data_IF_240825982230
#
_entry.id   IF_240825982230
#
_cell.length_a   1.000
_cell.length_b   1.000
_cell.length_c   1.000
_cell.angle_alpha   90.00
_cell.angle_beta   90.00
_cell.angle_gamma   90.00
#
_symmetry.space_group_name_H-M   'P 1'
#
loop_
_entity.id
_entity.type
_entity.pdbx_description
1 polymer ?
#
# COMPACT_ATOMS: atom_id res chain seq x y z
N UNK A 1 20.28 31.48 -0.13
CA UNK A 1 18.88 30.90 -0.28
C UNK A 1 18.06 29.79 -1.16
N UNK A 2 18.52 30.45 -2.48
CA UNK A 2 17.71 30.17 -3.78
C UNK A 2 18.64 28.58 -4.14
N UNK A 3 19.58 28.50 -4.02
CA UNK A 3 20.56 27.08 -4.31
C UNK A 3 20.46 26.07 -3.07
N UNK A 4 20.13 26.64 -2.00
CA UNK A 4 19.73 26.17 -0.45
C UNK A 4 18.07 25.48 -0.52
N UNK A 5 17.34 25.75 -0.93
CA UNK A 5 15.79 25.38 -1.19
C UNK A 5 15.79 24.72 -2.24
N UNK A 6 16.32 24.84 -3.22
CA UNK A 6 16.59 23.87 -4.60
C UNK A 6 17.24 22.52 -4.10
N UNK A 7 18.47 22.35 -3.38
CA UNK A 7 19.33 21.40 -2.61
C UNK A 7 17.93 20.61 -1.54
N UNK A 8 17.08 21.23 -1.00
CA UNK A 8 16.90 20.72 -0.03
C UNK A 8 15.25 20.09 -0.82
N UNK A 9 15.03 20.83 -1.87
CA UNK A 9 13.88 20.03 -2.92
C UNK A 9 14.08 18.96 -3.07
N UNK A 10 15.52 18.71 -4.11
CA UNK A 10 15.57 17.86 -5.10
C UNK A 10 16.31 16.29 -3.85
N UNK A 11 16.82 16.48 -2.51
CA UNK A 11 16.84 15.69 -1.66
C UNK A 11 15.49 15.03 -1.11
N UNK A 12 14.56 15.72 -1.11
CA UNK A 12 13.09 15.18 -0.58
C UNK A 12 12.55 14.29 -1.67
N UNK A 13 12.92 14.96 -2.86
CA UNK A 13 12.14 14.09 -4.33
C UNK A 13 12.81 12.75 -4.38
N UNK A 14 13.89 12.66 -4.44
CA UNK A 14 15.20 11.31 -4.28
C UNK A 14 14.67 10.45 -3.46
N UNK A 15 14.38 11.09 -1.68
CA UNK A 15 13.94 10.48 -0.69
C UNK A 15 12.36 9.59 -1.10
N UNK A 16 11.41 10.64 -1.87
CA UNK A 16 10.11 10.36 -2.16
C UNK A 16 10.28 8.95 -3.37
N UNK A 17 10.86 9.12 -4.19
CA UNK A 17 11.48 8.18 -4.88
C UNK A 17 12.04 7.22 -4.83
N UNK A 18 12.54 6.89 -3.81
CA UNK A 18 13.04 5.65 -3.16
C UNK A 18 12.08 4.76 -2.09
N UNK A 19 11.14 6.11 -1.65
CA UNK A 19 10.04 4.86 -0.79
C UNK A 19 9.20 4.39 -1.51
N UNK A 20 8.51 5.46 -2.79
CA UNK A 20 7.82 4.61 -3.28
C UNK A 20 8.30 3.69 -4.48
N UNK A 21 9.41 3.33 -4.71
CA UNK A 21 10.42 2.07 -5.36
C UNK A 21 10.25 0.97 -4.40
N UNK A 22 10.55 1.13 -3.06
CA UNK A 22 10.09 0.14 -2.18
C UNK A 22 8.82 -0.31 -1.92
N UNK A 23 7.75 0.86 -1.96
CA UNK A 23 6.88 0.33 -1.55
C UNK A 23 6.47 -0.29 -3.08
N UNK A 24 6.22 0.09 -3.74
CA UNK A 24 5.92 -1.18 -5.30
C UNK A 24 6.42 -2.57 -5.62
N UNK A 25 7.70 -2.27 -5.34
CA UNK A 25 8.49 -3.82 -4.54
C UNK A 25 8.27 -4.51 -3.42
N UNK A 26 7.47 -4.08 -2.23
CA UNK A 26 7.26 -5.00 -1.70
C UNK A 26 5.30 -5.36 -1.74
N UNK A 27 4.90 -4.54 -2.60
CA UNK A 27 3.54 -4.79 -3.12
C UNK A 27 3.46 -6.26 -4.26
N UNK A 28 4.90 -5.94 -5.21
CA UNK A 28 5.11 -7.32 -6.42
C UNK A 28 5.87 -8.45 -5.69
N UNK A 29 6.41 -8.24 -4.54
CA UNK A 29 7.30 -9.40 -3.29
C UNK A 29 5.51 -10.10 -3.17
N UNK A 30 4.58 -9.29 -2.28
CA UNK A 30 3.81 -10.01 -1.20
C UNK A 30 2.87 -11.08 -2.14
N UNK A 31 2.31 -10.40 -3.38
CA UNK A 31 1.41 -10.68 -4.41
C UNK A 31 2.22 -12.16 -4.81
N UNK A 32 3.31 -12.10 -5.13
CA UNK A 32 4.16 -13.36 -5.85
C UNK A 32 4.41 -14.61 -5.08
N UNK A 33 4.72 -14.25 -3.65
CA UNK A 33 4.55 -14.38 -2.37
C UNK A 33 2.91 -15.51 -2.50
N UNK A 34 1.93 -14.91 -2.49
CA UNK A 34 0.79 -15.32 -2.14
C UNK A 34 0.10 -16.13 -3.21
N UNK A 35 0.43 -16.27 -4.43
CA UNK A 35 0.44 -16.65 -5.69
C UNK A 35 1.67 -17.95 -5.69
N UNK A 36 2.51 -17.66 -5.20
CA UNK A 36 3.41 -19.47 -4.65
C UNK A 36 2.64 -20.42 -3.62
N UNK A 37 2.11 -19.93 -2.84
CA UNK A 37 1.69 -20.42 -1.44
C UNK A 37 0.30 -21.19 -2.00
N UNK A 38 -0.03 -20.04 -3.19
CA UNK A 38 -1.60 -20.76 -3.53
C UNK A 38 -1.25 -22.08 -4.70
N UNK A 39 -0.21 -21.98 -5.09
CA UNK A 39 -0.05 -23.12 -6.14
C UNK A 39 0.41 -24.04 -5.88
N UNK A 40 1.14 -24.04 -4.59
CA UNK A 40 1.45 -25.52 -4.05
C UNK A 40 0.83 -25.68 -2.23
N UNK A 41 -0.32 -25.50 -2.13
CA UNK A 41 -1.03 -25.82 -1.12
C UNK A 41 -0.93 -26.53 -0.16
N UNK A 42 -1.21 -27.84 -1.82
CA UNK A 42 -0.56 -29.47 -0.86
C UNK A 42 0.66 -29.85 -0.59
N UNK A 43 1.55 -29.41 -0.86
CA UNK A 43 3.07 -29.39 -0.56
C UNK A 43 3.38 -28.42 1.32
N UNK A 44 2.69 -27.74 0.87
CA UNK A 44 2.58 -26.06 2.53
C UNK A 44 1.90 -26.83 3.57
N UNK A 45 0.62 -27.87 2.94
CA UNK A 45 -0.18 -28.67 4.16
C UNK A 45 0.72 -28.75 5.55
N UNK A 46 1.97 -29.56 4.92
CA UNK A 46 3.21 -29.97 5.99
C UNK A 46 3.60 -28.68 6.44
N UNK A 47 3.98 -28.05 7.67
CA UNK A 47 4.52 -27.51 8.64
C UNK A 47 5.84 -26.76 8.10
N UNK A 48 6.49 -28.03 8.41
CA UNK A 48 8.09 -28.23 8.00
C UNK A 48 8.21 -27.48 6.34
N UNK A 49 7.56 -27.68 5.75
CA UNK A 49 7.96 -27.46 3.99
C UNK A 49 7.24 -25.84 3.70
N UNK A 50 6.48 -25.93 4.87
CA UNK A 50 6.00 -24.01 4.84
C UNK A 50 6.91 -23.43 5.66
N UNK A 51 7.48 -24.30 6.73
CA UNK A 51 8.35 -22.77 7.31
C UNK A 51 9.98 -22.79 6.18
N UNK A 52 10.31 -23.72 5.67
CA UNK A 52 11.32 -23.67 4.42
C UNK A 52 10.85 -22.80 3.48
N UNK A 53 9.82 -23.13 2.98
CA UNK A 53 9.39 -22.24 1.98
C UNK A 53 9.61 -20.97 1.76
N UNK A 54 8.79 -20.36 3.14
CA UNK A 54 8.99 -18.79 3.51
C UNK A 54 9.92 -18.60 4.14
N UNK A 55 10.94 -19.29 4.41
CA UNK A 55 12.52 -18.76 4.72
C UNK A 55 13.50 -18.76 3.52
N UNK A 56 12.40 -19.76 2.25
CA UNK A 56 13.44 -19.13 0.97
C UNK A 56 12.88 -18.40 0.61
N UNK A 57 11.65 -17.84 0.23
CA UNK A 57 11.05 -17.10 -0.20
C UNK A 57 11.65 -15.49 0.51
N UNK A 58 12.14 -15.66 2.03
CA UNK A 58 12.55 -14.10 2.70
C UNK A 58 13.68 -13.76 2.09
N UNK A 59 14.49 -14.72 1.78
CA UNK A 59 15.91 -14.66 1.44
C UNK A 59 15.58 -14.21 -0.11
N UNK A 60 15.47 -14.68 -0.94
CA UNK A 60 15.64 -14.87 -2.44
C UNK A 60 14.59 -13.43 -3.15
N UNK A 61 14.17 -12.77 -1.83
CA UNK A 61 13.57 -11.25 -2.59
C UNK A 61 14.18 -10.22 -1.35
N UNK A 62 14.91 -10.75 -0.56
CA UNK A 62 16.20 -9.84 0.34
C UNK A 62 15.08 -9.50 1.02
N UNK A 63 13.80 -10.20 1.73
CA UNK A 63 12.87 -9.27 2.74
C UNK A 63 13.34 -9.67 4.03
N UNK A 64 13.08 -8.66 5.14
CA UNK A 64 13.32 -8.67 6.53
C UNK A 64 13.20 -9.93 7.05
N UNK A 65 11.51 -9.79 7.22
CA UNK A 65 10.35 -10.23 7.78
C UNK A 65 9.45 -10.96 6.81
N UNK A 66 8.94 -12.11 6.90
CA UNK A 66 7.80 -12.87 6.70
C UNK A 66 7.14 -13.68 7.36
N UNK A 67 5.84 -13.58 7.83
CA UNK A 67 4.62 -14.12 8.64
C UNK A 67 3.90 -14.34 8.03
N UNK A 68 3.18 -15.26 8.55
CA UNK A 68 1.74 -15.91 8.25
C UNK A 68 0.91 -15.78 9.74
N UNK A 69 -0.40 -14.68 9.29
CA UNK A 69 -0.35 -14.47 10.73
C UNK A 69 -2.44 -14.96 10.52
N UNK A 70 -2.85 -14.94 11.74
CA UNK A 70 -4.43 -15.17 12.32
C UNK A 70 -4.86 -13.98 12.16
N UNK A 71 -6.41 -13.53 12.03
CA UNK A 71 -6.92 -12.13 12.58
C UNK A 71 -6.54 -11.48 14.05
N UNK A 72 -5.99 -12.72 14.47
CA UNK A 72 -6.04 -11.93 15.82
C UNK A 72 -4.25 -11.86 16.39
N UNK A 73 -3.64 -11.50 15.39
CA UNK A 73 -1.65 -11.30 15.01
C UNK A 73 -1.69 -12.39 15.82
N UNK A 74 -2.07 -13.66 15.96
CA UNK A 74 -1.25 -14.61 16.47
C UNK A 74 -0.48 -15.08 15.25
N UNK A 75 1.12 -15.48 15.14
CA UNK A 75 1.68 -15.88 14.01
C UNK A 75 1.70 -17.85 13.97
N UNK A 76 1.44 -17.86 12.56
CA UNK A 76 1.19 -19.48 12.70
C UNK A 76 3.00 -19.83 12.31
N UNK A 77 3.49 -19.38 11.02
CA UNK A 77 4.70 -19.17 10.11
C UNK A 77 5.59 -18.31 10.34
N UNK A 78 6.78 -17.88 10.55
CA UNK A 78 7.21 -16.82 11.17
C UNK A 78 8.74 -17.31 10.23
N UNK A 79 9.09 -16.09 9.29
CA UNK A 79 10.60 -16.10 9.11
C UNK A 79 10.77 -14.70 9.07
N UNK A 80 11.91 -14.46 9.95
CA UNK A 80 12.87 -13.48 10.26
C UNK A 80 13.61 -13.16 10.66
N UNK A 81 15.26 -11.77 10.45
CA UNK A 81 16.11 -11.69 11.13
C UNK A 81 16.08 -11.00 12.37
N UNK A 82 15.16 -10.18 12.81
CA UNK A 82 15.05 -9.26 14.17
C UNK A 82 13.28 -9.92 14.23
N UNK A 83 13.03 -8.78 15.81
CA UNK A 83 11.59 -9.11 16.34
C UNK A 83 10.89 -8.47 15.34
N UNK A 84 9.33 -9.25 15.97
CA UNK A 84 8.15 -9.09 15.29
C UNK A 84 8.26 -7.82 14.93
N UNK A 85 7.22 -7.06 14.22
CA UNK A 85 7.59 -5.87 14.45
C UNK A 85 5.30 -5.99 14.21
N UNK A 86 4.66 -5.83 14.90
CA UNK A 86 3.55 -5.81 15.14
C UNK A 86 2.52 -5.31 14.01
N UNK A 87 1.58 -5.69 13.36
CA UNK A 87 0.42 -4.69 12.31
C UNK A 87 -0.17 -4.38 13.04
N UNK A 88 -0.63 -2.90 12.81
CA UNK A 88 -1.80 -1.89 13.59
C UNK A 88 -2.81 -3.04 13.23
N UNK A 89 -3.90 -2.51 14.28
CA UNK A 89 -5.39 -3.33 14.22
C UNK A 89 -6.13 -2.52 13.00
N UNK A 90 -5.99 -1.46 12.75
CA UNK A 90 -6.70 -0.95 11.36
C UNK A 90 -6.80 -1.37 9.85
N UNK A 91 -4.88 -2.44 10.11
CA UNK A 91 -4.36 -2.50 8.68
C UNK A 91 -5.18 -3.02 8.39
N UNK A 92 -5.06 -4.27 9.57
CA UNK A 92 -5.64 -5.61 9.55
C UNK A 92 -7.31 -5.67 9.03
N UNK A 93 -7.89 -4.74 9.43
CA UNK A 93 -9.42 -5.10 9.13
C UNK A 93 -9.62 -4.66 8.03
N UNK A 94 -8.63 -3.26 7.13
CA UNK A 94 -8.74 -2.92 6.09
C UNK A 94 -8.86 -4.13 5.23
N UNK A 95 -7.87 -5.13 5.60
CA UNK A 95 -7.45 -6.08 4.36
C UNK A 95 -8.31 -7.80 4.49
N UNK A 96 -9.38 -7.56 5.87
CA UNK A 96 -10.23 -8.35 5.71
C UNK A 96 -11.41 -8.62 4.69
N UNK A 97 -11.55 -7.30 3.99
CA UNK A 97 -12.69 -7.25 3.25
C UNK A 97 -12.00 -7.31 1.64
N UNK A 98 -10.90 -6.68 1.57
CA UNK A 98 -10.06 -6.45 0.01
C UNK A 98 -9.32 -7.64 -0.10
N UNK A 99 -9.22 -8.23 -1.06
CA UNK A 99 -8.12 -9.25 -2.08
C UNK A 99 -6.88 -8.39 -2.47
N UNK A 100 -6.99 -7.38 -2.26
CA UNK A 100 -6.00 -6.70 -2.61
C UNK A 100 -4.62 -6.29 -1.69
N UNK A 101 -3.59 -6.53 -1.84
CA UNK A 101 -2.92 -6.13 -0.92
C UNK A 101 -2.77 -4.90 -0.23
N UNK A 102 -2.62 -4.68 0.93
CA UNK A 102 -2.31 -3.14 1.77
C UNK A 102 -0.96 -2.75 2.21
N UNK A 103 -0.45 -1.94 1.74
CA UNK A 103 1.14 -1.59 1.76
C UNK A 103 0.72 -0.03 3.25
N UNK A 104 1.53 -0.44 3.88
CA UNK A 104 1.70 0.09 4.73
C UNK A 104 3.65 0.97 4.94
N UNK A 105 3.88 2.25 5.10
CA UNK A 105 5.09 2.88 5.32
C UNK A 105 5.09 3.48 6.53
N UNK A 106 5.98 3.32 7.45
CA UNK A 106 6.15 3.71 8.87
C UNK A 106 7.38 3.97 8.94
N UNK A 107 7.53 5.54 8.92
CA UNK A 107 9.43 5.77 8.79
C UNK A 107 9.96 6.01 10.39
N UNK A 108 8.54 5.92 11.03
CA UNK A 108 9.22 5.83 12.67
C UNK A 108 9.75 4.45 13.03
N UNK A 109 8.81 3.55 12.64
CA UNK A 109 9.52 2.24 12.21
C UNK A 109 10.55 1.84 11.68
N UNK A 110 10.88 2.42 10.53
CA UNK A 110 11.67 2.50 9.99
C UNK A 110 11.41 1.09 8.43
N UNK A 111 10.04 1.26 8.25
CA UNK A 111 9.69 -0.10 7.48
C UNK A 111 8.61 0.21 6.39
N UNK A 112 9.10 -0.50 5.29
CA UNK A 112 7.86 -0.76 3.99
C UNK A 112 7.16 -2.17 4.62
N UNK A 113 6.22 -2.01 4.45
CA UNK A 113 5.19 -3.14 4.94
C UNK A 113 4.14 -3.69 3.67
N UNK A 114 3.65 -5.10 3.68
CA UNK A 114 2.61 -5.09 2.53
C UNK A 114 1.73 -6.34 3.24
N UNK A 115 0.48 -6.51 3.49
CA UNK A 115 0.01 -7.58 4.01
C UNK A 115 -1.60 -7.93 2.89
N UNK A 116 -1.56 -9.27 2.57
CA UNK A 116 -2.85 -9.86 1.95
C UNK A 116 -3.42 -10.85 2.51
N UNK A 117 -4.84 -10.64 2.52
CA UNK A 117 -5.45 -12.33 2.91
C UNK A 117 -4.85 -13.35 1.77
N UNK A 118 -4.82 -14.46 2.18
CA UNK A 118 -4.84 -15.62 1.66
C UNK A 118 -5.70 -16.17 1.78
N UNK A 119 -6.21 -16.69 0.24
CA UNK A 119 -7.65 -17.64 -0.09
C UNK A 119 -8.22 -18.38 0.10
N UNK A 120 -6.85 -19.68 -0.18
CA UNK A 120 -6.82 -20.64 0.71
C UNK A 120 -6.68 -21.48 1.85
N UNK A 121 -6.18 -20.15 2.65
CA UNK A 121 -5.82 -20.42 4.16
C UNK A 121 -6.93 -19.90 5.17
N UNK A 122 -8.05 -20.41 5.06
CA UNK A 122 -9.28 -20.19 6.53
C UNK A 122 -8.77 -19.00 7.35
N UNK A 123 -8.96 -17.83 7.36
CA UNK A 123 -8.31 -16.53 8.32
C UNK A 123 -6.95 -16.41 8.31
N UNK A 124 -6.51 -16.32 7.39
CA UNK A 124 -4.53 -16.47 7.30
C UNK A 124 -4.61 -15.12 6.56
N UNK A 125 -3.51 -14.50 6.87
CA UNK A 125 -3.27 -13.70 6.18
C UNK A 125 -1.24 -13.56 5.95
N UNK A 126 -0.78 -13.30 4.93
CA UNK A 126 0.12 -13.30 4.30
C UNK A 126 1.00 -11.82 5.02
N UNK A 127 1.88 -11.47 6.01
CA UNK A 127 2.94 -9.99 6.11
C UNK A 127 4.20 -9.91 5.78
N UNK A 128 4.09 -9.63 5.21
CA UNK A 128 5.69 -9.04 4.72
C UNK A 128 6.50 -7.47 5.19
N UNK A 129 7.63 -7.55 5.56
CA UNK A 129 8.16 -6.64 5.75
C UNK A 129 9.58 -5.98 5.18
N UNK A 130 10.48 -5.49 4.76
CA UNK A 130 11.67 -4.33 4.30
C UNK A 130 11.98 -3.35 4.95
N UNK A 131 12.94 -3.31 5.63
CA UNK A 131 13.42 -2.04 6.58
C UNK A 131 13.70 -1.64 5.12
N UNK A 132 13.65 0.23 5.80
CA UNK A 132 13.85 1.43 4.55
C UNK A 132 15.38 1.57 5.22
N UNK A 133 15.97 2.44 4.19
CA UNK A 133 17.77 2.80 4.22
C UNK A 133 17.36 4.20 5.35
N UNK A 134 18.33 3.84 6.99
CA UNK A 134 18.45 4.38 7.85
C UNK A 134 18.67 5.89 8.04
N UNK A 135 19.22 6.40 6.86
CA UNK A 135 19.64 7.64 6.87
C UNK A 135 18.24 8.36 6.19
N UNK A 136 18.03 7.47 5.08
CA UNK A 136 16.81 8.47 4.08
C UNK A 136 15.29 8.48 5.01
N UNK A 137 15.14 7.09 6.26
CA UNK A 137 14.46 7.04 6.60
C UNK A 137 14.31 8.63 8.32
N UNK A 138 15.74 8.60 8.45
CA UNK A 138 15.61 9.72 9.23
C UNK A 138 15.63 11.09 8.60
N UNK A 139 16.01 11.38 7.76
CA UNK A 139 15.77 12.49 6.42
C UNK A 139 14.41 12.89 6.45
N UNK A 140 13.77 11.82 6.25
CA UNK A 140 12.06 11.54 6.16
C UNK A 140 11.49 12.11 7.76
N UNK A 141 12.01 11.38 8.75
CA UNK A 141 11.10 11.62 9.97
C UNK A 141 11.47 13.30 10.34
N UNK A 142 12.59 13.47 10.02
CA UNK A 142 12.79 15.47 10.05
C UNK A 142 12.37 16.76 9.63
N UNK A 143 11.70 16.00 8.43
CA UNK A 143 11.21 17.03 7.69
C UNK A 143 9.71 17.40 8.02
N UNK A 144 8.93 18.51 8.38
CA UNK A 144 7.94 18.23 8.93
C UNK A 144 6.42 17.53 7.54
N UNK A 145 7.21 18.50 6.49
CA UNK A 145 5.83 17.85 5.03
C UNK A 145 6.01 15.84 4.80
N UNK A 146 7.15 15.35 5.43
CA UNK A 146 7.59 14.04 5.15
C UNK A 146 6.49 13.35 6.34
N UNK A 147 6.19 14.07 7.75
CA UNK A 147 5.86 13.21 8.60
C UNK A 147 4.03 13.07 7.74
N UNK A 148 3.45 14.14 7.33
CA UNK A 148 2.36 13.36 7.10
C UNK A 148 2.03 12.47 5.83
N UNK A 149 2.76 12.29 5.08
CA UNK A 149 3.05 11.18 3.66
C UNK A 149 3.28 10.17 3.92
N UNK A 150 4.49 9.69 5.73
CA UNK A 150 4.92 8.37 5.60
C UNK A 150 3.45 7.54 6.78
N UNK A 151 2.55 8.28 7.59
CA UNK A 151 1.57 7.47 7.76
C UNK A 151 0.50 7.08 6.88
N UNK A 152 1.07 6.84 5.56
CA UNK A 152 -0.19 6.47 5.04
C UNK A 152 -0.03 4.99 4.63
N UNK A 153 -1.39 4.47 5.02
CA UNK A 153 -1.69 2.96 4.60
C UNK A 153 -2.72 3.51 3.44
N UNK A 154 -1.80 2.99 2.44
CA UNK A 154 -2.27 3.41 1.45
C UNK A 154 -3.40 2.50 0.58
N UNK A 155 -4.60 3.24 1.04
CA UNK A 155 -6.04 2.40 0.61
C UNK A 155 -6.49 2.53 -0.58
N UNK A 156 -6.06 1.41 -1.69
CA UNK A 156 -6.70 1.54 -3.11
C UNK A 156 -7.92 1.74 -3.02
N UNK A 157 -8.62 2.00 -2.51
CA UNK A 157 -10.13 2.57 -2.99
C UNK A 157 -10.33 4.05 -2.52
N UNK A 158 -9.37 4.76 -2.24
CA UNK A 158 -9.37 6.12 -1.91
C UNK A 158 -8.98 6.58 -3.50
N UNK A 159 -8.21 6.04 -4.39
CA UNK A 159 -7.40 6.31 -5.80
C UNK A 159 -8.92 6.48 -6.51
N UNK A 160 -10.14 5.02 -6.25
CA UNK A 160 -10.98 5.19 -6.90
C UNK A 160 -12.03 5.78 -7.29
N UNK A 161 -12.22 6.23 -5.49
CA UNK A 161 -12.99 6.81 -5.31
C UNK A 161 -13.11 8.67 -5.23
N UNK A 162 -11.70 8.77 -5.70
CA UNK A 162 -11.37 10.16 -6.45
C UNK A 162 -11.45 10.41 -7.54
N UNK A 163 -10.99 9.26 -8.20
CA UNK A 163 -11.40 9.47 -9.70
C UNK A 163 -12.65 9.17 -9.82
N UNK A 164 -14.10 8.40 -9.20
CA UNK A 164 -15.49 8.96 -9.24
C UNK A 164 -15.45 10.20 -9.02
N UNK A 165 -15.43 10.72 -8.13
CA UNK A 165 -15.56 11.95 -7.80
C UNK A 165 -15.40 12.74 -8.59
N UNK A 166 -14.19 12.68 -9.42
CA UNK A 166 -13.93 13.67 -10.47
C UNK A 166 -15.09 13.46 -11.79
N UNK A 167 -14.97 12.08 -12.14
CA UNK A 167 -15.71 11.84 -13.24
C UNK A 167 -17.27 12.45 -13.08
N UNK A 168 -17.85 12.35 -12.11
CA UNK A 168 -19.35 12.88 -11.57
C UNK A 168 -19.38 14.04 -11.69
N UNK A 169 -18.11 14.78 -11.48
CA UNK A 169 -18.16 16.47 -11.68
C UNK A 169 -17.95 16.83 -12.44
N UNK A 170 -17.13 16.34 -13.52
CA UNK A 170 -17.32 16.53 -15.11
C UNK A 170 -19.00 16.07 -15.48
N UNK A 171 -19.57 15.05 -15.09
CA UNK A 171 -21.09 14.78 -16.01
C UNK A 171 -21.79 15.94 -15.21
N UNK A 172 -21.72 16.26 -13.78
CA UNK A 172 -22.72 17.37 -13.20
C UNK A 172 -22.45 18.73 -14.05
N UNK A 173 -21.38 19.01 -14.51
CA UNK A 173 -21.09 19.86 -15.22
C UNK A 173 -21.45 20.45 -16.67
N UNK A 174 -21.13 18.91 -17.54
CA UNK A 174 -21.79 19.18 -18.93
C UNK A 174 -23.62 18.97 -18.80
N UNK A 175 -23.89 18.32 -17.63
CA UNK A 175 -25.61 18.53 -17.71
C UNK A 175 -25.93 20.26 -17.38
N UNK A 176 -25.23 20.42 -16.70
CA UNK A 176 -25.77 21.49 -16.07
C UNK A 176 -25.33 22.62 -17.42
N UNK A 177 -24.34 23.01 -18.12
CA UNK A 177 -23.99 23.37 -19.38
C UNK A 177 -25.43 23.12 -20.61
N UNK A 178 -25.65 21.84 -20.75
CA UNK A 178 -26.07 21.53 -20.92
C UNK A 178 -27.95 22.29 -20.89
N UNK A 179 -28.37 22.30 -19.69
CA UNK A 179 -29.74 23.16 -19.64
C UNK A 179 -29.60 24.56 -19.54
N UNK A 180 -28.65 25.02 -19.72
CA UNK A 180 -28.38 26.98 -19.81
C UNK A 180 -28.37 26.83 -21.20
N UNK A 181 -28.03 26.12 -22.30
CA UNK A 181 -27.79 26.54 -23.34
C UNK A 181 -29.48 25.62 -24.16
N UNK A 182 -29.93 25.14 -23.54
CA UNK A 182 -31.56 24.86 -23.99
C UNK A 182 -32.86 25.93 -23.41
N UNK A 183 -32.42 26.38 -21.95
CA UNK A 183 -32.72 27.64 -21.99
C UNK A 183 -33.10 28.61 -22.75
N UNK A 184 -31.64 29.13 -22.83
CA UNK A 184 -31.29 30.48 -23.44
C UNK A 184 -31.92 29.81 -25.23
N UNK A 185 -31.85 29.02 -26.04
CA UNK A 185 -32.50 28.65 -27.10
C UNK A 185 -33.79 28.36 -26.94
N UNK A 186 -35.03 28.14 -25.86
CA UNK A 186 -36.12 28.19 -25.69
C UNK A 186 -36.47 29.18 -25.50
N UNK A 187 -35.78 30.31 -24.54
CA UNK A 187 -36.02 32.07 -23.95
C UNK A 187 -36.16 32.79 -25.36
N UNK A 188 -35.30 32.66 -26.39
CA UNK A 188 -34.88 33.26 -27.17
C UNK A 188 -35.70 33.11 -28.47
N UNK A 189 -36.46 31.98 -28.44
CA UNK A 189 -37.57 31.55 -29.55
C UNK A 189 -39.07 32.60 -28.66
N UNK A 190 -39.02 32.36 -27.54
CA UNK A 190 -40.39 33.07 -27.14
C UNK A 190 -40.76 34.73 -27.22
N UNK A 191 -39.26 35.27 -26.74
CA UNK A 191 -39.09 36.54 -27.11
C UNK A 191 -38.95 37.09 -28.46
N UNK A 192 -39.42 36.98 -29.36
CA UNK A 192 -39.21 37.65 -31.09
C UNK A 192 -41.00 37.40 -31.82
#
# INVERSE_FOLDING_TARGET
DKKITTAVNNSYEIAKKYVDEKRNKIESDIILIAFDIDQNINFLQNKKNFQNFINNQRLLRGLDQIHIIDQNKKIFISSSTTSYLPIEGKALKMVLNDKRPLKIINAYENKSAAIIKLPKFENKFLYVVKFLDKDIAKYLTESEEAVNFYYTVDDPSVGIKISFALIYIIIVSLLLFLSITIAIRFSSRFFI
#
